data_IF_567385669950
#
_entry.id   IF_567385669950
#
_cell.length_a   1.000
_cell.length_b   1.000
_cell.length_c   1.000
_cell.angle_alpha   90.00
_cell.angle_beta   90.00
_cell.angle_gamma   90.00
#
_symmetry.space_group_name_H-M   'P 1'
#
loop_
_entity.id
_entity.type
_entity.pdbx_description
1 polymer ?
#
# COMPACT_ATOMS: atom_id res chain seq x y z
N UNK A 1 2.88 12.82 -4.30
CA UNK A 1 1.53 13.77 -3.23
C UNK A 1 2.50 14.57 -1.91
N UNK A 2 1.46 15.29 -1.45
CA UNK A 2 2.15 15.58 0.02
C UNK A 2 1.19 14.27 0.81
N UNK A 3 1.82 14.26 2.24
CA UNK A 3 1.25 13.30 3.07
C UNK A 3 -0.01 13.69 3.47
N UNK A 4 -0.21 14.93 4.04
CA UNK A 4 -1.56 15.79 4.16
C UNK A 4 -2.68 15.94 3.13
N UNK A 5 -1.74 15.46 1.89
CA UNK A 5 -2.75 15.42 0.42
C UNK A 5 -3.18 13.75 0.68
N UNK A 6 -2.37 12.90 0.72
CA UNK A 6 -2.89 11.27 0.95
C UNK A 6 -3.81 10.81 1.71
N UNK A 7 -3.45 11.90 3.08
CA UNK A 7 -4.57 11.17 4.13
C UNK A 7 -5.31 11.51 4.44
N UNK A 8 -6.17 12.73 3.15
CA UNK A 8 -7.34 13.16 2.61
C UNK A 8 -8.03 12.43 2.20
N UNK A 9 -7.83 11.63 1.11
CA UNK A 9 -7.93 10.95 0.13
C UNK A 9 -8.64 9.18 0.88
N UNK A 10 -9.44 8.65 0.58
CA UNK A 10 -9.83 7.55 0.48
C UNK A 10 -9.63 6.33 -1.04
N UNK A 11 -9.39 5.60 -0.64
CA UNK A 11 -9.04 4.48 -1.76
C UNK A 11 -9.55 4.81 -3.53
N UNK A 12 -10.84 5.41 -3.30
CA UNK A 12 -11.71 5.46 -4.43
C UNK A 12 -11.05 6.71 -4.77
N UNK A 13 -10.74 7.48 -3.88
CA UNK A 13 -10.35 9.17 -4.23
C UNK A 13 -8.90 9.34 -4.84
N UNK A 14 -7.68 8.26 -4.45
CA UNK A 14 -6.28 7.69 -4.76
C UNK A 14 -7.12 7.18 -5.98
N UNK A 15 -7.50 6.40 -6.60
CA UNK A 15 -7.67 5.80 -7.54
C UNK A 15 -8.38 6.51 -8.65
N UNK A 16 -9.05 7.75 -8.21
CA UNK A 16 -9.60 8.73 -9.28
C UNK A 16 -8.72 9.70 -9.98
N UNK A 17 -7.76 10.12 -8.80
CA UNK A 17 -6.51 11.20 -9.25
C UNK A 17 -5.19 9.99 -9.86
N UNK A 18 -5.17 9.10 -9.72
CA UNK A 18 -4.63 7.85 -10.60
C UNK A 18 -4.74 7.93 -12.21
N UNK A 19 -6.52 7.42 -12.32
CA UNK A 19 -6.83 7.02 -13.50
C UNK A 19 -6.70 8.68 -14.02
N UNK A 20 -6.91 10.16 -13.36
CA UNK A 20 -6.99 11.21 -13.95
C UNK A 20 -5.57 11.63 -14.70
N UNK A 21 -4.35 10.77 -14.17
CA UNK A 21 -3.02 11.32 -14.37
C UNK A 21 -2.41 12.84 -13.80
N UNK A 22 -3.18 12.81 -12.35
CA UNK A 22 -2.86 14.01 -11.47
C UNK A 22 -1.89 13.56 -10.54
N UNK A 23 -1.66 11.95 -10.13
CA UNK A 23 -0.62 11.74 -9.74
C UNK A 23 -0.10 9.98 -10.07
N UNK A 24 0.86 10.01 -9.91
CA UNK A 24 1.21 8.48 -10.43
C UNK A 24 1.14 7.12 -9.35
N UNK A 25 1.10 6.02 -9.72
CA UNK A 25 0.92 4.54 -8.57
C UNK A 25 2.51 4.96 -7.70
N UNK A 26 3.66 5.29 -8.66
CA UNK A 26 4.59 5.11 -7.38
C UNK A 26 5.21 6.29 -6.53
N UNK A 27 4.15 7.57 -6.83
CA UNK A 27 4.28 8.81 -5.93
C UNK A 27 3.40 8.45 -4.85
N UNK A 28 2.16 7.59 -5.03
CA UNK A 28 1.47 7.14 -4.20
C UNK A 28 2.31 6.19 -3.24
N UNK A 29 2.74 5.03 -3.54
CA UNK A 29 3.50 4.25 -2.74
C UNK A 29 4.61 5.19 -2.03
N UNK A 30 5.55 5.93 -2.31
CA UNK A 30 6.63 6.51 -1.74
C UNK A 30 5.87 7.16 -0.22
N UNK A 31 4.91 7.95 -1.06
CA UNK A 31 3.79 8.67 0.18
C UNK A 31 3.85 7.47 1.37
N UNK A 32 3.17 6.47 1.09
CA UNK A 32 2.44 5.81 1.63
C UNK A 32 3.49 4.83 3.04
N UNK A 33 4.57 4.50 1.89
CA UNK A 33 5.78 4.23 2.96
C UNK A 33 6.65 5.35 3.57
N UNK A 34 6.53 6.38 3.24
CA UNK A 34 6.69 7.55 4.55
C UNK A 34 5.50 7.80 5.73
N UNK A 35 4.42 7.31 4.77
CA UNK A 35 3.28 7.48 6.24
C UNK A 35 3.34 6.43 7.38
N UNK A 36 3.79 4.96 6.69
CA UNK A 36 3.96 4.09 7.45
C UNK A 36 5.27 3.93 8.27
N UNK A 37 6.53 4.89 7.96
CA UNK A 37 7.65 5.22 8.79
C UNK A 37 7.34 5.84 10.06
N UNK A 38 6.51 6.88 9.82
CA UNK A 38 6.13 7.66 10.84
C UNK A 38 5.23 7.32 11.61
N UNK A 39 4.15 6.64 11.10
CA UNK A 39 2.81 6.43 11.91
C UNK A 39 3.48 4.78 12.85
N UNK A 40 4.33 4.20 12.27
CA UNK A 40 4.56 2.71 12.83
C UNK A 40 5.66 2.67 14.52
N UNK A 41 6.32 4.32 14.04
CA UNK A 41 6.94 4.49 15.35
C UNK A 41 6.14 5.01 16.48
N UNK A 42 4.81 5.21 16.77
CA UNK A 42 3.56 5.64 17.46
C UNK A 42 3.00 4.43 17.32
N UNK A 43 2.73 3.88 16.59
CA UNK A 43 1.63 2.84 17.31
C UNK A 43 1.71 1.35 16.75
N UNK A 44 2.98 1.01 16.66
CA UNK A 44 3.73 -0.22 16.66
C UNK A 44 2.18 -1.23 15.65
N UNK A 45 2.11 -0.34 14.24
CA UNK A 45 0.94 -1.50 13.61
C UNK A 45 1.33 -2.05 12.87
N UNK A 46 3.24 -2.82 12.52
CA UNK A 46 3.70 -3.45 11.08
C UNK A 46 3.98 -4.69 12.14
N UNK A 47 3.35 -5.81 12.02
CA UNK A 47 3.49 -7.05 12.13
C UNK A 47 4.99 -7.29 11.57
N UNK A 48 5.23 -7.05 10.26
CA UNK A 48 6.22 -7.86 9.77
C UNK A 48 6.59 -6.75 8.75
N UNK A 49 7.77 -6.83 8.43
CA UNK A 49 8.65 -5.80 7.57
C UNK A 49 7.54 -5.43 6.69
N UNK A 50 7.56 -4.26 5.67
CA UNK A 50 6.96 -3.66 4.45
C UNK A 50 7.48 -4.68 3.32
N UNK A 51 6.69 -5.34 2.54
CA UNK A 51 6.95 -6.07 1.46
C UNK A 51 7.88 -5.04 0.38
N UNK A 52 8.82 -5.26 -0.26
CA UNK A 52 10.18 -4.75 -1.28
C UNK A 52 10.69 -5.62 -1.72
N UNK A 53 9.95 -5.66 -3.29
CA UNK A 53 9.39 -4.57 -3.54
C UNK A 53 7.54 -4.64 -3.36
N UNK A 54 6.59 -3.83 -3.75
CA UNK A 54 5.82 -3.95 -3.55
C UNK A 54 5.32 -5.64 -4.36
N UNK A 55 3.68 -6.04 -3.84
CA UNK A 55 3.78 -7.23 -4.98
C UNK A 55 2.80 -7.05 -6.94
N UNK A 56 3.14 -7.86 -7.34
CA UNK A 56 2.60 -7.10 -8.33
C UNK A 56 0.99 -7.31 -8.60
N UNK A 57 0.70 -6.69 -9.62
CA UNK A 57 -1.09 -6.14 -9.63
C UNK A 57 -1.44 -5.96 -10.79
N UNK A 58 -2.90 -6.08 -10.96
CA UNK A 58 -3.11 -5.99 -12.55
C UNK A 58 -3.26 -4.50 -13.27
N UNK A 59 -2.60 -3.87 -14.05
CA UNK A 59 -2.54 -2.78 -14.53
C UNK A 59 -3.79 -2.14 -14.69
N UNK A 60 -5.13 -2.76 -14.99
CA UNK A 60 -6.59 -2.52 -15.64
C UNK A 60 -7.39 -2.80 -14.38
N UNK A 61 -6.68 -3.18 -13.08
CA UNK A 61 -7.53 -3.15 -11.79
C UNK A 61 -7.98 -1.97 -11.41
N UNK A 62 -9.54 -1.89 -10.52
CA UNK A 62 -10.21 -1.18 -10.62
C UNK A 62 -9.55 0.14 -9.52
N UNK A 63 -8.50 -0.71 -8.43
CA UNK A 63 -7.80 -0.26 -7.42
C UNK A 63 -6.16 -0.16 -8.07
N UNK A 64 -5.70 -0.13 -9.50
CA UNK A 64 -4.76 -0.39 -10.06
C UNK A 64 -3.53 1.01 -9.27
N UNK A 65 -2.37 0.66 -8.65
CA UNK A 65 -1.51 1.79 -8.24
C UNK A 65 -1.92 2.21 -6.48
N UNK A 66 -3.44 1.91 -6.16
CA UNK A 66 -3.80 1.99 -4.86
C UNK A 66 -3.22 1.14 -3.33
N UNK A 67 -1.70 1.33 -2.55
CA UNK A 67 -1.18 0.69 -1.67
C UNK A 67 -2.76 -0.05 -0.70
N UNK A 68 -2.06 -1.54 -0.55
CA UNK A 68 -3.03 -2.06 0.49
C UNK A 68 -1.71 -2.40 1.84
N UNK A 69 -2.73 -2.67 3.00
CA UNK A 69 -1.83 -3.62 4.14
C UNK A 69 -2.77 -5.13 4.46
N UNK A 70 -2.06 -6.23 4.15
CA UNK A 70 -2.72 -7.62 4.21
C UNK A 70 -2.20 -7.80 5.86
N UNK A 71 -2.60 -8.40 6.71
CA UNK A 71 -2.94 -9.14 7.74
C UNK A 71 -1.93 -10.22 7.81
N UNK A 72 -1.07 -10.45 8.54
CA UNK A 72 -0.16 -11.54 9.05
C UNK A 72 -0.94 -12.70 9.04
N UNK A 73 -2.41 -12.65 9.84
CA UNK A 73 -3.28 -13.81 9.83
C UNK A 73 -4.61 -13.77 9.09
N UNK A 74 -4.52 -14.33 8.00
CA UNK A 74 -5.27 -14.14 6.56
C UNK A 74 -5.41 -15.24 5.92
N UNK A 75 -6.22 -15.14 4.53
CA UNK A 75 -5.26 -15.23 3.11
C UNK A 75 -3.99 -15.04 3.06
N UNK A 76 -2.96 -15.60 2.41
CA UNK A 76 -1.75 -15.33 2.42
C UNK A 76 -1.60 -14.70 0.60
N UNK A 77 -1.14 -13.73 0.50
CA UNK A 77 -1.22 -13.43 -1.06
C UNK A 77 -0.69 -14.13 -1.74
N UNK A 78 -0.67 -14.71 -3.16
CA UNK A 78 -0.21 -16.14 -3.38
C UNK A 78 1.54 -15.89 -3.57
N UNK A 79 1.97 -14.63 -4.12
CA UNK A 79 3.22 -14.44 -3.94
C UNK A 79 4.35 -14.21 -2.96
N UNK A 80 3.30 -14.47 -1.70
CA UNK A 80 4.27 -14.85 -0.68
C UNK A 80 4.08 -15.94 -0.42
N UNK A 81 5.13 -16.75 -0.62
CA UNK A 81 5.08 -18.20 -0.88
C UNK A 81 4.85 -18.78 1.41
N UNK A 82 3.99 -19.86 1.47
CA UNK A 82 3.98 -20.13 2.60
C UNK A 82 4.94 -20.58 3.10
N UNK A 83 5.62 -19.67 3.95
CA UNK A 83 7.01 -20.40 5.16
C UNK A 83 5.93 -21.35 6.13
N UNK A 84 6.75 -22.68 6.34
CA UNK A 84 5.90 -23.67 7.39
C UNK A 84 6.09 -22.90 8.61
N UNK A 85 4.65 -22.33 9.25
CA UNK A 85 4.86 -22.50 10.94
C UNK A 85 5.53 -23.34 11.42
N UNK A 86 6.59 -22.99 12.18
CA UNK A 86 7.47 -23.81 13.18
C UNK A 86 6.25 -24.13 14.57
#
# INVERSE_FOLDING_TARGET
MKFHEYARYDAVGISDLIKAGEITADEVEATARQALTVTNTKLNGLALPILSPALDHAEDGPFAGVPFLIKDHGPVAAQLGREPRR
#
